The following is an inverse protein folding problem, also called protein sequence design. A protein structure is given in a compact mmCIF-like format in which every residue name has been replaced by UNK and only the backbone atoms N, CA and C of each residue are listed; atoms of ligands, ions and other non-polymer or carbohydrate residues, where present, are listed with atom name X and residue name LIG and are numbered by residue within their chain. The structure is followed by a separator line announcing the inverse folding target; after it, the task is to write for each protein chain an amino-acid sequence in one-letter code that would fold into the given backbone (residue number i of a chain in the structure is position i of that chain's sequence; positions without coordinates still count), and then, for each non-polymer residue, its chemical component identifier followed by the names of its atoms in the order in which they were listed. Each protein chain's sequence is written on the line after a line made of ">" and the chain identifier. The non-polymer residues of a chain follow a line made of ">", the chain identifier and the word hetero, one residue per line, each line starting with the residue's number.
data_IF_886738819582
#
_entry.id   IF_886738819582
#
_cell.length_a   1.000
_cell.length_b   1.000
_cell.length_c   1.000
_cell.angle_alpha   90.00
_cell.angle_beta   90.00
_cell.angle_gamma   90.00
#
_symmetry.space_group_name_H-M   'P 1'
#
loop_
_entity.id
_entity.type
_entity.pdbx_description
1 polymer ?
#
# COMPACT_ATOMS: atom_id res chain seq x y z
N UNK A 1 38.77 -26.92 -9.18
CA UNK A 1 38.39 -26.76 -10.38
C UNK A 1 39.04 -27.71 -11.37
N UNK A 2 39.21 -28.65 -12.31
CA UNK A 2 39.65 -29.33 -12.82
C UNK A 2 39.33 -28.88 -14.36
N UNK A 3 40.38 -29.24 -14.94
CA UNK A 3 40.78 -29.20 -16.97
C UNK A 3 39.76 -29.27 -17.82
N UNK A 4 39.04 -30.57 -17.09
CA UNK A 4 37.81 -30.56 -17.98
C UNK A 4 36.78 -29.48 -17.92
N UNK A 5 36.26 -28.56 -16.75
CA UNK A 5 35.49 -27.65 -16.39
C UNK A 5 35.62 -26.21 -17.80
N UNK A 6 37.03 -25.97 -17.51
CA UNK A 6 37.70 -24.74 -17.80
C UNK A 6 37.39 -25.05 -19.75
N UNK A 7 37.53 -26.28 -20.06
CA UNK A 7 37.43 -26.73 -21.79
C UNK A 7 35.89 -26.81 -21.98
N UNK A 8 35.28 -27.09 -20.73
CA UNK A 8 33.86 -26.96 -21.26
C UNK A 8 33.26 -25.84 -21.54
N UNK A 9 33.22 -24.60 -20.73
CA UNK A 9 32.75 -23.23 -20.30
C UNK A 9 33.57 -22.70 -21.68
N UNK A 10 34.78 -22.86 -22.36
CA UNK A 10 35.19 -22.17 -23.41
C UNK A 10 34.42 -22.82 -24.54
N UNK A 11 34.07 -23.99 -24.85
CA UNK A 11 33.34 -24.58 -25.65
C UNK A 11 32.11 -23.87 -25.79
N UNK A 12 31.75 -23.79 -24.89
CA UNK A 12 30.01 -23.41 -24.26
C UNK A 12 29.88 -21.72 -25.11
N UNK A 13 31.12 -21.14 -24.81
CA UNK A 13 31.42 -19.72 -24.95
C UNK A 13 31.02 -19.23 -26.47
N UNK A 14 32.09 -20.56 -27.09
CA UNK A 14 32.34 -20.56 -28.67
C UNK A 14 31.30 -21.08 -29.16
N UNK A 15 30.06 -21.65 -28.73
CA UNK A 15 29.01 -22.26 -29.65
C UNK A 15 28.62 -20.62 -29.74
N UNK A 16 28.10 -20.16 -28.45
CA UNK A 16 27.06 -18.59 -27.95
C UNK A 16 27.33 -17.36 -29.34
N UNK A 17 28.70 -17.64 -29.29
CA UNK A 17 30.03 -16.40 -30.14
C UNK A 17 29.35 -16.69 -31.87
N UNK A 18 28.95 -17.99 -32.18
CA UNK A 18 28.93 -17.96 -33.83
C UNK A 18 27.10 -18.01 -33.94
N UNK A 19 26.49 -17.55 -32.61
CA UNK A 19 24.73 -17.46 -33.68
C UNK A 19 24.97 -16.20 -34.17
N UNK A 20 24.20 -16.39 -35.65
CA UNK A 20 23.98 -14.37 -36.00
C UNK A 20 23.22 -14.14 -35.31
N UNK A 21 23.87 -12.95 -34.66
CA UNK A 21 22.81 -11.84 -34.45
C UNK A 21 21.66 -11.27 -35.53
N UNK A 22 21.22 -11.80 -36.45
CA UNK A 22 20.14 -11.24 -36.46
C UNK A 22 19.37 -10.12 -35.94
N UNK A 23 20.05 -8.54 -35.68
CA UNK A 23 19.56 -7.66 -35.36
C UNK A 23 18.57 -7.22 -36.01
N UNK A 24 17.40 -7.54 -35.20
CA UNK A 24 15.90 -6.92 -35.82
C UNK A 24 16.05 -5.39 -35.97
N UNK A 25 16.32 -4.45 -36.43
CA UNK A 25 16.28 -2.82 -36.53
C UNK A 25 14.83 -2.95 -35.93
N UNK A 26 14.34 -2.44 -34.82
CA UNK A 26 13.17 -2.36 -34.01
C UNK A 26 13.12 -0.69 -35.15
N UNK A 27 12.46 -0.57 -36.10
CA UNK A 27 11.72 0.38 -36.57
C UNK A 27 11.31 1.58 -34.99
N UNK A 28 12.25 2.32 -35.01
CA UNK A 28 11.70 3.69 -34.35
C UNK A 28 10.78 3.98 -34.26
N UNK A 29 9.36 3.75 -34.68
CA UNK A 29 8.15 4.69 -35.22
C UNK A 29 8.74 5.97 -33.94
N UNK A 30 8.87 7.01 -34.73
CA UNK A 30 8.52 8.74 -34.43
C UNK A 30 7.34 8.72 -34.05
N UNK A 31 6.91 8.59 -32.62
CA UNK A 31 5.97 8.51 -32.32
C UNK A 31 5.66 10.23 -32.59
N UNK A 32 4.95 11.37 -32.92
CA UNK A 32 4.28 12.56 -32.70
C UNK A 32 4.73 12.91 -31.49
N UNK A 33 5.10 13.77 -30.53
CA UNK A 33 5.56 14.26 -29.35
C UNK A 33 3.69 14.86 -29.20
N UNK A 34 3.36 14.10 -28.27
CA UNK A 34 1.92 14.53 -27.74
C UNK A 34 1.60 15.72 -27.23
N UNK A 35 0.78 16.49 -27.64
CA UNK A 35 0.43 18.31 -27.47
C UNK A 35 0.22 18.29 -26.05
N UNK A 36 1.04 19.02 -25.68
CA UNK A 36 0.83 19.24 -24.11
C UNK A 36 -0.33 20.23 -23.85
N UNK A 37 -0.56 19.35 -23.06
CA UNK A 37 -2.12 19.83 -22.08
C UNK A 37 -1.82 20.03 -21.07
N UNK A 38 -2.96 21.25 -20.48
CA UNK A 38 -2.95 21.11 -19.01
C UNK A 38 -3.49 19.98 -18.18
N UNK A 39 -2.61 19.86 -17.48
CA UNK A 39 -2.85 19.11 -16.21
C UNK A 39 -3.90 19.11 -15.13
N UNK A 40 -4.54 19.77 -15.20
CA UNK A 40 -6.03 20.28 -14.14
C UNK A 40 -7.01 20.15 -15.05
N UNK A 41 -7.35 20.30 -16.77
CA UNK A 41 -8.91 20.36 -17.19
C UNK A 41 -8.70 19.58 -18.68
N UNK A 42 -6.75 19.22 -18.36
CA UNK A 42 -6.93 18.46 -20.22
C UNK A 42 -7.01 19.78 -21.28
N UNK A 43 -7.11 21.14 -21.07
CA UNK A 43 -7.33 21.97 -22.20
C UNK A 43 -5.83 22.08 -23.07
N UNK A 44 -5.89 22.12 -24.19
CA UNK A 44 -4.80 22.54 -25.30
C UNK A 44 -4.68 23.89 -25.31
N UNK A 45 -5.05 24.77 -24.82
CA UNK A 45 -5.21 26.84 -24.92
C UNK A 45 -4.90 26.26 -24.02
N UNK A 46 -3.23 26.30 -23.91
CA UNK A 46 -1.87 26.71 -22.88
C UNK A 46 -0.86 28.00 -23.83
N UNK A 47 -0.79 28.77 -22.55
CA UNK A 47 0.57 29.92 -23.10
C UNK A 47 2.06 29.35 -22.20
N UNK A 48 3.01 30.13 -23.28
CA UNK A 48 4.22 29.67 -22.12
C UNK A 48 4.41 30.94 -21.47
N UNK A 49 4.91 30.93 -19.89
CA UNK A 49 4.43 31.51 -18.83
C UNK A 49 6.29 31.88 -18.23
N UNK A 50 7.14 30.89 -18.50
CA UNK A 50 8.91 31.29 -18.32
C UNK A 50 9.50 30.02 -18.20
N UNK A 51 10.45 30.33 -17.78
CA UNK A 51 11.22 29.02 -17.57
C UNK A 51 11.69 29.39 -15.97
N UNK A 52 11.21 28.01 -15.50
CA UNK A 52 12.11 27.80 -13.93
C UNK A 52 13.02 26.65 -13.83
N UNK A 53 14.27 26.68 -13.29
CA UNK A 53 15.24 25.73 -13.13
C UNK A 53 15.80 24.66 -14.95
N UNK A 54 15.44 25.36 -15.99
CA UNK A 54 15.84 24.73 -17.34
C UNK A 54 14.32 24.27 -17.58
N UNK A 55 13.59 24.67 -17.14
CA UNK A 55 12.02 24.22 -17.10
C UNK A 55 11.00 24.51 -17.60
N UNK A 56 10.70 24.43 -18.54
CA UNK A 56 9.47 25.40 -19.32
C UNK A 56 8.03 25.31 -18.84
N UNK A 57 7.42 26.65 -17.77
CA UNK A 57 6.19 26.87 -17.25
C UNK A 57 5.15 27.46 -18.09
N UNK A 58 4.29 26.96 -18.29
CA UNK A 58 2.54 26.78 -18.96
C UNK A 58 1.86 27.58 -17.98
N UNK A 59 0.49 28.54 -18.21
CA UNK A 59 -0.30 28.76 -17.94
C UNK A 59 -1.53 28.21 -18.70
N UNK A 60 -2.59 27.73 -18.10
CA UNK A 60 -3.96 27.78 -19.01
C UNK A 60 -4.92 28.99 -19.18
N UNK A 61 -5.07 28.80 -20.22
CA UNK A 61 -6.45 29.94 -20.44
C UNK A 61 -7.23 29.62 -20.30
N UNK A 62 -7.45 28.63 -19.98
CA UNK A 62 -9.25 28.22 -19.48
C UNK A 62 -9.30 28.32 -18.39
N UNK A 63 -8.64 27.73 -17.44
CA UNK A 63 -8.87 27.23 -15.66
C UNK A 63 -7.46 27.81 -15.23
N UNK A 64 -6.52 29.04 -15.98
CA UNK A 64 -5.83 30.08 -14.79
C UNK A 64 -4.97 29.72 -14.24
N UNK A 65 -4.53 28.35 -14.55
CA UNK A 65 -3.69 27.71 -13.64
C UNK A 65 -2.16 27.61 -14.24
N UNK A 66 -0.89 27.69 -13.74
CA UNK A 66 0.10 27.28 -14.25
C UNK A 66 0.80 25.87 -13.84
N UNK A 67 1.43 25.20 -14.90
CA UNK A 67 1.88 24.28 -14.77
C UNK A 67 3.15 24.14 -15.25
N UNK A 68 3.95 22.63 -15.16
CA UNK A 68 5.38 23.02 -15.98
C UNK A 68 5.04 21.09 -16.47
N UNK A 69 6.05 20.73 -17.46
CA UNK A 69 5.75 19.05 -18.59
C UNK A 69 6.85 18.50 -17.40
N UNK A 70 7.34 19.13 -16.20
CA UNK A 70 8.06 17.97 -15.32
C UNK A 70 6.80 16.80 -15.28
N UNK A 71 6.87 15.65 -14.77
CA UNK A 71 6.43 14.29 -14.44
C UNK A 71 6.84 14.64 -12.75
N UNK A 72 5.98 15.49 -12.53
CA UNK A 72 6.12 16.00 -10.81
C UNK A 72 4.69 16.52 -10.25
N UNK A 73 4.14 16.19 -9.63
CA UNK A 73 2.57 15.90 -8.92
C UNK A 73 2.88 17.84 -8.64
N UNK A 74 1.59 18.60 -8.83
CA UNK A 74 1.68 20.23 -8.55
C UNK A 74 1.93 20.62 -7.33
N UNK A 75 3.05 21.71 -7.50
CA UNK A 75 3.78 22.13 -6.05
C UNK A 75 4.83 21.13 -5.40
N UNK A 76 5.39 20.51 -6.61
CA UNK A 76 6.30 19.51 -5.96
C UNK A 76 7.16 19.30 -7.20
N UNK A 77 8.20 19.19 -6.54
CA UNK A 77 9.87 19.12 -7.24
C UNK A 77 9.73 17.48 -7.76
N UNK A 78 10.16 16.94 -6.78
CA UNK A 78 10.24 15.13 -7.05
C UNK A 78 9.46 14.58 -7.92
N UNK A 79 9.96 13.78 -8.76
CA UNK A 79 9.27 13.18 -9.63
C UNK A 79 8.08 11.87 -9.41
N UNK A 80 7.34 12.04 -10.03
CA UNK A 80 6.21 10.50 -9.26
C UNK A 80 6.46 9.04 -9.20
N UNK A 81 7.35 9.14 -9.84
CA UNK A 81 7.82 7.43 -9.43
C UNK A 81 8.73 7.41 -8.76
N UNK A 82 9.56 8.80 -7.86
CA UNK A 82 10.48 8.67 -6.43
C UNK A 82 9.39 8.75 -5.79
N UNK A 83 8.41 9.41 -5.71
CA UNK A 83 7.33 9.85 -4.89
C UNK A 83 6.43 8.37 -4.59
N UNK A 84 6.23 7.84 -5.53
CA UNK A 84 5.59 6.21 -5.52
C UNK A 84 6.41 5.40 -5.29
N UNK A 85 7.97 5.34 -4.97
CA UNK A 85 8.54 4.49 -4.70
C UNK A 85 8.68 4.63 -3.15
N UNK A 86 8.72 5.90 -3.07
CA UNK A 86 9.17 6.46 -1.60
C UNK A 86 7.98 5.75 -0.88
N UNK A 87 7.02 6.20 -0.99
CA UNK A 87 5.66 5.27 -0.35
C UNK A 87 5.21 3.78 -0.48
N UNK A 88 6.13 2.97 -1.32
CA UNK A 88 5.70 1.97 -1.48
C UNK A 88 7.37 1.30 -0.47
N UNK A 89 8.44 1.69 -0.49
CA UNK A 89 9.28 1.22 0.49
C UNK A 89 9.34 1.48 1.88
N UNK A 90 8.28 2.81 2.55
CA UNK A 90 8.00 2.68 3.28
C UNK A 90 7.18 1.63 4.02
N UNK A 91 5.90 1.67 3.11
CA UNK A 91 4.57 0.33 3.45
C UNK A 91 5.55 -1.02 3.56
N UNK A 92 6.49 -0.98 2.93
CA UNK A 92 7.44 -2.31 2.48
C UNK A 92 8.46 -2.46 3.98
N UNK A 93 8.65 -1.17 4.34
CA UNK A 93 9.43 -1.83 5.98
C UNK A 93 10.60 -0.36 6.22
N UNK A 94 10.97 0.16 4.98
CA UNK A 94 12.50 1.07 5.02
C UNK A 94 11.63 2.21 5.93
N UNK A 95 12.96 2.98 6.49
CA UNK A 95 13.10 4.05 6.94
C UNK A 95 12.65 5.22 6.47
N UNK A 96 11.95 6.33 6.98
CA UNK A 96 12.21 7.29 6.47
C UNK A 96 13.52 7.64 5.92
N UNK A 97 14.56 7.51 7.12
CA UNK A 97 16.35 8.19 6.82
C UNK A 97 16.46 7.06 5.57
N UNK A 98 16.16 6.01 5.05
CA UNK A 98 16.75 5.07 4.46
C UNK A 98 16.52 5.53 3.07
N UNK A 99 15.01 6.05 3.10
CA UNK A 99 14.11 6.35 1.67
C UNK A 99 15.04 7.45 1.15
N UNK A 100 15.40 8.84 2.32
CA UNK A 100 15.78 9.67 1.97
C UNK A 100 17.39 9.73 1.17
N UNK A 101 18.22 8.60 1.70
CA UNK A 101 19.40 8.38 1.32
C UNK A 101 19.33 7.69 0.25
N UNK A 102 18.31 6.22 -0.31
CA UNK A 102 18.11 5.61 -1.82
C UNK A 102 17.63 7.38 -2.32
N UNK A 103 17.12 8.16 -1.88
CA UNK A 103 17.18 9.19 -3.10
C UNK A 103 17.81 10.00 -3.00
N UNK A 104 18.83 10.41 -2.71
CA UNK A 104 19.86 10.88 -2.89
C UNK A 104 20.90 10.11 -3.74
N UNK A 105 21.09 8.82 -3.23
CA UNK A 105 22.06 7.65 -4.14
C UNK A 105 21.93 7.42 -4.84
N UNK A 106 20.09 7.10 -5.96
CA UNK A 106 20.48 6.54 -6.41
C UNK A 106 19.48 7.86 -7.94
N UNK A 107 19.17 9.05 -7.13
CA UNK A 107 18.32 9.81 -8.26
C UNK A 107 19.15 11.04 -8.30
N UNK A 108 20.15 10.94 -7.62
CA UNK A 108 20.58 12.64 -6.99
C UNK A 108 20.02 13.85 -6.99
N UNK A 109 18.88 13.20 -5.91
CA UNK A 109 18.02 14.10 -5.21
C UNK A 109 18.00 14.09 -3.40
N UNK A 110 18.38 14.88 -3.42
CA UNK A 110 18.93 15.01 -2.06
C UNK A 110 17.79 15.68 -1.36
N UNK A 111 16.26 14.91 -1.21
CA UNK A 111 15.37 15.15 -0.10
C UNK A 111 15.37 15.00 1.74
N UNK A 112 15.02 16.18 2.45
CA UNK A 112 15.15 15.25 3.82
C UNK A 112 14.13 14.02 4.37
N UNK A 113 14.39 13.45 5.61
CA UNK A 113 13.23 12.66 5.69
C UNK A 113 12.03 13.25 6.06
N UNK A 114 12.02 14.51 6.49
CA UNK A 114 10.66 15.06 6.93
C UNK A 114 9.76 15.68 4.97
N UNK A 115 10.13 15.58 4.53
CA UNK A 115 10.34 15.61 2.93
C UNK A 115 9.24 14.50 2.41
N UNK A 116 9.85 13.34 2.61
CA UNK A 116 9.64 12.23 2.76
C UNK A 116 7.91 12.00 3.47
N UNK A 117 8.68 12.18 4.24
CA UNK A 117 7.09 11.94 5.79
C UNK A 117 6.17 12.84 5.10
N UNK A 118 6.14 14.04 5.19
CA UNK A 118 4.72 15.25 4.18
C UNK A 118 4.48 14.13 2.60
N UNK A 119 5.24 13.25 2.03
CA UNK A 119 4.32 12.68 1.15
C UNK A 119 3.84 11.72 1.48
N UNK A 120 4.09 11.21 2.63
CA UNK A 120 3.32 10.30 3.24
C UNK A 120 2.10 10.04 3.80
N UNK A 121 1.95 11.22 4.37
CA UNK A 121 1.16 11.86 5.16
C UNK A 121 -0.15 12.32 3.96
N UNK A 122 0.50 13.31 3.09
CA UNK A 122 -0.51 14.04 2.06
C UNK A 122 -1.20 12.42 1.06
N UNK A 123 -0.40 11.61 0.91
CA UNK A 123 -0.92 10.67 -0.11
C UNK A 123 -1.16 9.24 0.36
N UNK A 124 -1.41 9.14 1.68
CA UNK A 124 -1.82 8.44 2.54
C UNK A 124 -3.43 9.03 2.82
N UNK A 125 -3.45 10.25 2.86
CA UNK A 125 -4.91 11.07 2.91
C UNK A 125 -5.65 10.49 1.86
N UNK A 126 -5.03 10.69 0.62
CA UNK A 126 -5.34 10.99 -0.59
C UNK A 126 -6.30 8.87 -1.12
N UNK A 127 -5.17 8.87 -0.52
CA UNK A 127 -5.76 7.09 -0.79
C UNK A 127 -6.39 6.38 0.32
N UNK A 128 -6.94 6.75 1.32
CA UNK A 128 -7.69 6.82 2.03
C UNK A 128 -9.62 7.20 1.41
N UNK A 129 -9.27 8.24 0.80
CA UNK A 129 -10.38 8.61 0.43
C UNK A 129 -10.99 7.82 -1.48
N UNK A 130 -9.67 7.50 -1.48
CA UNK A 130 -9.95 6.77 -3.02
C UNK A 130 -10.41 4.87 -2.58
N UNK A 131 -9.91 4.46 -1.51
CA UNK A 131 -10.01 2.91 -1.31
C UNK A 131 -11.18 3.06 0.04
N UNK A 132 -11.50 3.92 0.40
CA UNK A 132 -12.61 3.64 1.63
C UNK A 132 -13.68 3.17 1.40
N UNK A 133 -14.49 3.70 0.46
CA UNK A 133 -15.79 3.64 -0.33
C UNK A 133 -15.62 2.08 -0.79
N UNK A 134 -14.51 1.64 -1.69
CA UNK A 134 -14.56 0.51 -1.94
C UNK A 134 -15.25 -0.73 -1.26
N UNK A 135 -15.78 -1.91 -2.02
CA UNK A 135 -16.50 -2.52 -1.03
C UNK A 135 -15.91 -3.51 -1.52
N UNK A 136 -15.22 -5.18 -0.22
CA UNK A 136 -14.99 -6.21 -1.00
C UNK A 136 -15.88 -6.85 -0.53
N UNK A 137 -16.00 -8.16 -1.82
CA UNK A 137 -16.75 -9.67 -1.66
C UNK A 137 -15.84 -10.39 -0.67
N UNK A 138 -16.31 -10.83 0.21
CA UNK A 138 -15.73 -11.46 1.49
C UNK A 138 -16.84 -12.89 1.75
N UNK A 139 -15.98 -13.56 2.31
CA UNK A 139 -16.48 -14.71 2.74
C UNK A 139 -17.32 -14.65 4.22
N UNK A 140 -17.88 -15.71 4.68
CA UNK A 140 -18.43 -16.01 5.61
C UNK A 140 -18.02 -16.15 6.94
N UNK A 141 -16.70 -16.26 6.91
CA UNK A 141 -15.84 -16.38 7.87
C UNK A 141 -14.67 -15.64 8.09
N UNK A 142 -14.45 -14.69 9.46
CA UNK A 142 -13.63 -13.91 9.50
C UNK A 142 -12.60 -13.99 11.04
N UNK A 143 -11.64 -13.94 10.73
CA UNK A 143 -10.11 -14.07 12.01
C UNK A 143 -10.06 -12.33 12.54
N UNK A 144 -10.04 -12.78 13.96
CA UNK A 144 -9.61 -11.48 14.49
C UNK A 144 -9.00 -11.58 16.18
N UNK A 145 -7.77 -10.67 15.96
CA UNK A 145 -6.89 -10.94 16.90
C UNK A 145 -6.51 -9.45 17.18
N UNK A 146 -5.65 -9.40 18.06
CA UNK A 146 -5.41 -7.97 19.07
C UNK A 146 -3.56 -8.44 19.17
N UNK A 147 -3.16 -7.00 19.02
CA UNK A 147 -1.40 -6.97 18.98
C UNK A 147 -1.08 -6.11 19.45
N UNK A 148 0.10 -6.02 21.10
CA UNK A 148 0.58 -4.83 21.49
C UNK A 148 1.40 -3.92 20.84
N UNK A 149 1.06 -2.77 21.06
CA UNK A 149 2.26 -2.31 20.14
C UNK A 149 2.89 -0.95 21.30
N UNK A 150 3.79 -0.54 21.71
CA UNK A 150 4.45 0.74 22.40
C UNK A 150 4.79 2.29 22.11
N UNK A 151 4.05 2.80 22.06
CA UNK A 151 3.91 4.41 21.62
C UNK A 151 4.18 5.46 22.40
N UNK A 152 5.20 6.06 22.60
CA UNK A 152 5.47 7.04 23.92
C UNK A 152 5.19 6.33 25.08
N UNK A 153 6.25 5.19 25.46
CA UNK A 153 5.86 4.83 26.69
C UNK A 153 4.41 4.07 27.33
N UNK A 154 3.74 4.45 26.39
CA UNK A 154 2.16 3.79 26.47
C UNK A 154 2.22 2.70 25.81
N UNK A 155 1.56 1.74 26.12
CA UNK A 155 1.14 0.71 25.47
C UNK A 155 -0.15 1.18 25.24
N UNK A 156 -0.83 0.73 23.53
CA UNK A 156 -1.61 0.59 23.02
C UNK A 156 -2.22 -0.92 22.02
N UNK A 157 -3.26 -1.15 21.50
CA UNK A 157 -3.78 -2.31 21.19
C UNK A 157 -3.83 -1.80 19.80
N UNK A 158 -3.37 -2.69 18.66
CA UNK A 158 -3.78 -2.84 17.10
C UNK A 158 -5.24 -3.94 17.65
N UNK A 159 -6.33 -3.82 17.06
CA UNK A 159 -7.05 -5.09 16.63
C UNK A 159 -7.90 -5.15 15.20
N UNK A 160 -7.51 -5.69 15.03
CA UNK A 160 -7.60 -6.53 13.74
C UNK A 160 -8.52 -7.23 12.94
N UNK A 161 -9.06 -7.35 12.13
CA UNK A 161 -10.13 -8.59 11.25
C UNK A 161 -9.54 -9.17 9.99
N UNK A 162 -9.83 -10.26 9.73
CA UNK A 162 -9.33 -10.34 8.04
C UNK A 162 -10.11 -11.12 7.94
N UNK A 163 -10.78 -11.27 6.25
CA UNK A 163 -11.82 -12.62 6.01
C UNK A 163 -10.24 -13.69 6.23
N UNK A 164 -11.10 -14.53 5.84
CA UNK A 164 -10.59 -16.13 6.18
C UNK A 164 -9.97 -16.53 4.33
N UNK A 165 -11.24 -16.14 3.19
CA UNK A 165 -10.56 -16.75 2.02
C UNK A 165 -9.76 -15.68 1.54
N UNK A 166 -9.69 -14.82 0.92
CA UNK A 166 -9.83 -13.93 0.54
C UNK A 166 -8.20 -12.82 1.21
N UNK A 167 -8.08 -13.08 2.49
CA UNK A 167 -6.63 -12.20 2.81
C UNK A 167 -7.56 -10.81 3.29
N UNK A 168 -8.50 -10.65 3.22
CA UNK A 168 -8.61 -8.81 2.52
C UNK A 168 -8.88 -8.51 4.55
N UNK A 169 -8.08 -7.52 4.59
CA UNK A 169 -7.87 -6.76 6.19
C UNK A 169 -9.39 -5.97 6.17
N UNK A 170 -10.35 -6.21 6.96
CA UNK A 170 -11.29 -5.89 6.57
C UNK A 170 -11.42 -4.52 7.56
N UNK A 171 -11.10 -4.67 9.11
CA UNK A 171 -10.77 -3.11 10.09
C UNK A 171 -9.32 -4.29 10.82
N UNK A 172 -8.69 -2.50 10.89
CA UNK A 172 -7.94 -2.11 11.97
C UNK A 172 -8.32 -1.05 12.77
N UNK A 173 -7.97 -1.15 14.06
CA UNK A 173 -8.06 -0.10 15.02
C UNK A 173 -7.53 0.03 15.89
N UNK A 174 -7.03 0.69 16.36
CA UNK A 174 -5.86 1.21 17.51
C UNK A 174 -6.72 2.23 19.18
N UNK A 175 -6.49 1.17 19.88
CA UNK A 175 -7.13 1.76 20.75
C UNK A 175 -5.99 1.97 22.49
N UNK A 176 -5.78 2.34 23.32
CA UNK A 176 -5.53 2.24 24.82
C UNK A 176 -5.83 1.39 25.33
N UNK A 177 -7.05 0.98 25.33
CA UNK A 177 -7.89 -0.08 25.66
C UNK A 177 -7.99 -1.65 25.32
N UNK A 178 -8.16 -2.50 26.04
CA UNK A 178 -7.96 -4.18 25.75
C UNK A 178 -9.64 -5.01 25.96
N UNK A 179 -10.69 -4.13 25.90
CA UNK A 179 -11.93 -4.52 26.80
C UNK A 179 -13.09 -4.76 25.37
N UNK A 180 -14.47 -5.43 25.61
CA UNK A 180 -15.29 -5.53 25.50
C UNK A 180 -15.73 -4.65 24.35
N UNK A 181 -16.04 -3.14 24.57
CA UNK A 181 -16.47 -2.27 24.10
C UNK A 181 -15.09 -2.37 22.20
N UNK A 182 -13.92 -2.30 22.75
CA UNK A 182 -12.78 -2.21 21.37
C UNK A 182 -13.56 -3.08 20.56
N UNK A 183 -13.50 -4.45 21.39
CA UNK A 183 -13.79 -6.03 20.23
C UNK A 183 -15.52 -5.65 19.43
N UNK A 184 -16.34 -4.86 20.15
CA UNK A 184 -17.69 -4.59 19.51
C UNK A 184 -17.38 -3.41 18.35
N UNK A 185 -16.49 -2.08 18.38
CA UNK A 185 -15.93 -1.19 17.76
C UNK A 185 -15.21 -1.78 16.24
N UNK A 186 -14.55 -2.86 16.56
CA UNK A 186 -14.22 -3.80 15.58
C UNK A 186 -14.65 -4.40 14.72
N UNK A 187 -15.88 -5.10 15.28
CA UNK A 187 -16.78 -6.07 14.40
C UNK A 187 -17.87 -5.35 13.65
N UNK A 188 -17.97 -3.97 14.50
CA UNK A 188 -19.07 -3.15 13.41
C UNK A 188 -18.14 -2.32 12.02
N UNK A 189 -16.80 -2.14 12.73
CA UNK A 189 -15.92 -1.31 11.35
C UNK A 189 -15.80 -2.56 10.13
N UNK A 190 -15.95 -3.55 10.61
CA UNK A 190 -15.68 -5.04 9.99
C UNK A 190 -16.77 -4.93 9.00
N UNK A 191 -17.87 -5.10 9.92
CA UNK A 191 -19.30 -5.32 9.04
C UNK A 191 -19.41 -4.13 7.95
N UNK A 192 -19.01 -2.57 8.63
CA UNK A 192 -19.32 -1.50 7.38
C UNK A 192 -18.76 -1.82 6.59
N UNK A 193 -16.98 -2.11 6.63
CA UNK A 193 -16.11 -2.11 5.58
C UNK A 193 -16.90 -3.76 4.37
N UNK A 194 -17.23 -4.61 5.05
CA UNK A 194 -17.78 -5.90 4.27
C UNK A 194 -19.29 -5.41 3.51
N UNK A 195 -20.31 -4.81 4.11
CA UNK A 195 -21.75 -4.48 4.00
C UNK A 195 -22.32 -5.86 4.21
N UNK A 196 -21.98 -6.71 5.41
CA UNK A 196 -22.66 -7.70 6.04
C UNK A 196 -22.24 -8.50 7.27
N UNK A 197 -23.15 -9.30 7.49
CA UNK A 197 -22.25 -9.71 8.63
C UNK A 197 -21.70 -11.14 8.99
N UNK A 198 -20.84 -11.66 9.35
CA UNK A 198 -20.33 -12.63 9.07
C UNK A 198 -21.22 -13.63 9.62
N UNK A 199 -21.20 -15.09 9.25
CA UNK A 199 -21.52 -16.20 10.07
C UNK A 199 -20.89 -16.87 11.20
N UNK A 200 -19.32 -16.51 10.95
CA UNK A 200 -18.70 -16.88 11.56
C UNK A 200 -17.49 -16.24 12.18
N UNK A 201 -17.05 -15.87 13.09
CA UNK A 201 -15.71 -15.31 13.66
C UNK A 201 -15.05 -16.24 14.78
N UNK A 202 -13.61 -16.19 14.20
CA UNK A 202 -12.95 -16.90 14.65
C UNK A 202 -11.39 -16.43 15.51
N UNK A 203 -11.52 -16.18 16.69
CA UNK A 203 -10.66 -15.22 17.42
C UNK A 203 -10.04 -16.14 18.78
N UNK A 204 -9.19 -15.80 19.53
CA UNK A 204 -8.34 -16.17 20.65
C UNK A 204 -9.02 -16.33 21.94
N UNK A 205 -8.85 -16.25 22.75
CA UNK A 205 -9.08 -17.25 24.40
C UNK A 205 -9.81 -15.69 24.87
N UNK A 206 -9.77 -14.59 24.66
CA UNK A 206 -9.79 -12.91 24.93
C UNK A 206 -11.04 -13.22 25.25
N UNK A 207 -11.79 -12.97 26.18
CA UNK A 207 -12.95 -12.55 26.81
C UNK A 207 -13.76 -11.53 26.36
N UNK A 208 -13.22 -10.45 25.53
CA UNK A 208 -13.36 -9.64 24.88
C UNK A 208 -14.10 -9.86 24.16
N UNK A 209 -13.53 -10.63 23.40
CA UNK A 209 -14.29 -10.98 21.70
C UNK A 209 -15.78 -11.41 22.30
N UNK A 210 -16.24 -12.62 23.11
CA UNK A 210 -17.24 -13.53 23.26
C UNK A 210 -18.47 -12.43 23.24
N UNK A 211 -18.55 -11.27 24.51
CA UNK A 211 -19.73 -10.28 24.56
C UNK A 211 -19.50 -8.79 23.85
N UNK A 212 -18.34 -8.88 22.98
CA UNK A 212 -18.02 -7.72 21.69
C UNK A 212 -18.76 -8.63 20.58
N UNK A 213 -18.61 -9.56 20.08
CA UNK A 213 -19.23 -10.13 19.18
C UNK A 213 -20.59 -10.33 18.81
N UNK A 214 -21.28 -10.37 20.69
CA UNK A 214 -22.62 -10.95 20.32
C UNK A 214 -23.11 -8.86 20.89
N UNK A 215 -22.71 -8.22 21.29
CA UNK A 215 -23.07 -6.87 21.17
C UNK A 215 -23.04 -6.17 20.03
N UNK A 216 -22.19 -6.83 18.68
CA UNK A 216 -22.28 -6.43 17.51
C UNK A 216 -23.03 -6.93 16.67
N UNK A 217 -22.90 -8.15 16.49
CA UNK A 217 -24.28 -8.92 15.86
C UNK A 217 -24.90 -10.33 16.29
N UNK A 218 -25.32 -10.14 17.23
CA UNK A 218 -26.42 -10.55 18.13
C UNK A 218 -26.05 -12.54 18.06
N UNK A 219 -27.47 -13.26 17.91
CA UNK A 219 -27.30 -14.66 17.72
C UNK A 219 -26.90 -15.14 16.42
N UNK A 220 -26.48 -14.27 15.58
CA UNK A 220 -26.63 -14.66 13.96
C UNK A 220 -25.38 -15.62 13.75
N UNK A 221 -24.21 -14.51 14.57
CA UNK A 221 -22.85 -14.81 14.51
C UNK A 221 -22.47 -16.08 15.54
N UNK A 222 -21.93 -17.21 14.81
CA UNK A 222 -21.22 -18.10 15.59
C UNK A 222 -19.71 -17.72 16.08
N UNK A 223 -19.34 -17.51 17.35
CA UNK A 223 -17.76 -17.45 17.39
C UNK A 223 -17.17 -18.50 18.04
N UNK A 224 -16.10 -18.44 17.55
CA UNK A 224 -15.36 -19.92 17.75
C UNK A 224 -13.62 -19.68 18.43
N UNK A 225 -13.35 -20.07 19.25
CA UNK A 225 -12.23 -20.21 20.08
C UNK A 225 -11.52 -20.77 19.30
N UNK A 226 -10.11 -20.41 18.67
CA UNK A 226 -9.54 -21.09 17.98
C UNK A 226 -8.62 -21.77 19.09
N UNK A 227 -8.41 -23.03 18.07
CA UNK A 227 -7.26 -24.40 19.14
C UNK A 227 -6.07 -24.49 18.45
N UNK A 228 -4.73 -24.57 19.07
CA UNK A 228 -3.76 -24.33 18.77
C UNK A 228 -3.58 -25.92 17.12
N UNK A 229 -4.61 -26.83 17.53
CA UNK A 229 -4.36 -27.88 16.54
C UNK A 229 -5.35 -28.15 15.34
N UNK A 230 -6.16 -26.99 15.30
CA UNK A 230 -7.14 -26.63 14.35
C UNK A 230 -6.80 -25.93 13.24
N UNK A 231 -6.77 -26.72 12.13
CA UNK A 231 -6.18 -26.22 10.60
C UNK A 231 -7.24 -25.79 9.89
N UNK A 232 -8.62 -25.72 10.79
CA UNK A 232 -9.93 -24.98 9.81
C UNK A 232 -10.10 -23.90 10.85
N UNK A 233 -9.75 -23.54 12.32
CA UNK A 233 -10.34 -22.60 12.55
C UNK A 233 -8.83 -22.06 13.87
N UNK A 234 -8.12 -21.82 12.85
CA UNK A 234 -6.82 -21.14 13.68
C UNK A 234 -6.51 -19.84 13.38
N UNK A 235 -6.02 -19.00 14.08
CA UNK A 235 -5.67 -17.73 13.99
C UNK A 235 -4.40 -17.80 13.22
N UNK A 236 -3.55 -18.00 12.71
CA UNK A 236 -2.38 -18.22 12.17
C UNK A 236 -2.54 -17.17 10.65
N UNK A 237 -3.52 -17.10 10.21
CA UNK A 237 -3.86 -16.08 9.05
C UNK A 237 -3.15 -15.01 9.55
N UNK A 238 -4.12 -13.92 10.83
CA UNK A 238 -3.95 -12.68 10.63
C UNK A 238 -2.53 -12.78 12.02
N UNK A 239 -2.23 -13.69 12.58
CA UNK A 239 -1.12 -13.81 13.41
C UNK A 239 0.02 -13.20 12.51
N UNK A 240 0.33 -13.57 11.15
CA UNK A 240 1.29 -13.53 10.10
C UNK A 240 1.26 -12.24 9.67
N UNK A 241 -0.36 -11.98 9.83
CA UNK A 241 -0.17 -10.10 9.30
C UNK A 241 -0.04 -9.30 10.32
N UNK A 242 0.20 -9.61 11.42
CA UNK A 242 0.57 -9.02 13.02
C UNK A 242 1.43 -8.95 12.53
N UNK A 243 2.35 -9.79 12.72
CA UNK A 243 4.06 -10.37 12.21
C UNK A 243 4.38 -9.16 11.70
N UNK A 244 3.82 -9.01 10.59
CA UNK A 244 4.08 -7.99 9.67
C UNK A 244 4.13 -6.69 10.05
N UNK A 245 3.02 -6.45 10.64
CA UNK A 245 2.89 -4.96 11.31
C UNK A 245 3.65 -4.78 12.66
N UNK A 246 4.48 -5.69 13.59
CA UNK A 246 5.42 -5.42 14.12
C UNK A 246 6.62 -5.41 13.45
N UNK A 247 7.20 -5.90 12.57
CA UNK A 247 8.17 -5.47 11.80
C UNK A 247 8.31 -3.88 11.42
N UNK A 248 6.97 -4.09 10.84
CA UNK A 248 6.94 -2.12 10.37
C UNK A 248 6.87 -1.55 11.65
N UNK A 249 6.15 -1.37 12.31
CA UNK A 249 6.13 -0.74 13.60
C UNK A 249 7.31 -0.23 14.37
N UNK A 250 8.41 -1.40 14.16
CA UNK A 250 9.39 -1.44 14.93
C UNK A 250 10.61 0.41 14.49
N UNK A 251 10.26 -0.04 12.69
CA UNK A 251 10.86 0.99 12.31
C UNK A 251 9.97 2.85 11.82
N UNK A 252 8.97 2.08 12.71
CA UNK A 252 7.98 4.12 12.65
C UNK A 252 7.87 4.35 13.97
N UNK A 253 8.98 4.20 14.94
CA UNK A 253 8.66 5.07 16.24
C UNK A 253 8.83 6.41 16.00
N UNK A 254 8.95 7.09 14.93
CA UNK A 254 8.60 8.73 14.76
C UNK A 254 7.60 9.20 15.05
N UNK A 255 6.02 8.36 15.66
CA UNK A 255 5.06 9.00 15.54
C UNK A 255 5.37 10.34 16.37
N UNK A 256 4.47 11.28 16.29
CA UNK A 256 4.65 12.64 16.74
C UNK A 256 3.34 12.79 17.13
N UNK A 257 2.06 11.70 16.97
CA UNK A 257 1.08 12.00 17.93
C UNK A 257 0.19 10.29 17.33
N UNK A 258 -1.02 10.43 18.25
CA UNK A 258 -1.72 9.16 17.85
C UNK A 258 -2.30 9.02 16.37
N UNK A 259 -2.95 10.71 16.06
CA UNK A 259 -3.28 10.31 14.80
C UNK A 259 -2.62 10.25 13.63
N UNK A 260 -1.55 10.26 13.86
CA UNK A 260 -0.14 10.27 12.80
C UNK A 260 -0.13 8.81 12.34
N UNK A 261 -0.41 7.92 13.55
CA UNK A 261 -0.62 6.44 13.90
C UNK A 261 -1.78 6.15 13.14
N UNK A 262 -2.62 6.51 13.36
CA UNK A 262 -3.85 6.02 12.96
C UNK A 262 -3.78 6.26 11.07
N UNK A 263 -3.38 7.19 11.20
CA UNK A 263 -3.32 7.54 9.71
C UNK A 263 -2.16 6.46 9.24
N UNK A 264 -1.19 6.49 9.42
CA UNK A 264 -0.36 5.20 8.77
C UNK A 264 -0.82 3.90 8.98
N UNK A 265 -1.28 3.40 10.08
CA UNK A 265 -2.05 1.94 10.11
C UNK A 265 -2.99 1.92 9.01
N UNK A 266 -4.17 3.19 8.56
CA UNK A 266 -4.64 3.30 7.74
C UNK A 266 -4.08 2.96 6.22
N UNK A 267 -3.08 3.55 6.34
CA UNK A 267 -2.29 3.24 4.79
C UNK A 267 -1.84 1.90 4.84
N UNK A 268 -1.12 1.54 5.71
CA UNK A 268 -0.56 -0.10 5.84
C UNK A 268 -2.23 -1.05 5.59
N UNK A 269 -3.13 -0.65 5.69
CA UNK A 269 -4.54 -1.38 5.35
C UNK A 269 -4.70 -1.40 3.97
N UNK A 270 -4.33 -0.53 3.50
CA UNK A 270 -4.51 -0.06 1.91
C UNK A 270 -3.46 -0.86 0.90
N UNK A 271 -2.02 -0.51 1.75
CA UNK A 271 -1.20 -1.00 0.83
C UNK A 271 -0.97 -2.79 1.05
N UNK A 272 -1.94 -3.10 2.20
CA UNK A 272 -1.93 -4.78 2.30
C UNK A 272 -2.92 -5.10 1.44
N UNK A 273 -4.11 -4.42 1.52
CA UNK A 273 -5.42 -5.22 0.54
C UNK A 273 -4.68 -4.85 -0.92
N UNK A 274 -4.81 -3.35 -1.30
CA UNK A 274 -4.71 -2.78 -2.31
C UNK A 274 -3.36 -3.36 -3.17
N UNK A 275 -2.18 -3.49 -2.51
CA UNK A 275 -0.65 -3.30 -3.61
C UNK A 275 0.09 -4.26 -3.39
N UNK A 276 0.07 -5.06 -2.02
CA UNK A 276 0.80 -6.14 -1.76
C UNK A 276 0.04 -7.50 -2.86
N UNK A 277 0.62 -8.05 -3.36
CA UNK A 277 0.63 -9.56 -3.92
C UNK A 277 0.65 -10.60 -3.02
N UNK A 278 0.33 -11.26 -2.56
CA UNK A 278 0.22 -12.51 -1.71
C UNK A 278 0.25 -14.05 -2.29
N UNK A 279 1.53 -14.51 -1.76
CA UNK A 279 1.13 -15.85 -2.75
C UNK A 279 0.83 -16.93 -1.80
N UNK A 280 -0.02 -16.92 -1.21
CA UNK A 280 -1.30 -17.74 -0.79
C UNK A 280 -2.19 -17.27 -1.33
N UNK A 281 -2.49 -16.09 -2.13
CA UNK A 281 -3.65 -15.80 -3.07
C UNK A 281 -2.96 -16.48 -4.66
N UNK A 282 -2.29 -16.77 -4.77
CA UNK A 282 -2.03 -16.95 -6.46
C UNK A 282 -0.97 -15.66 -6.84
N UNK A 283 -0.50 -14.78 -6.22
CA UNK A 283 0.32 -14.19 -6.25
C UNK A 283 -0.82 -12.52 -6.89
N UNK A 284 -2.03 -12.37 -6.15
CA UNK A 284 -2.95 -11.54 -6.29
C UNK A 284 -3.12 -10.69 -5.23
N UNK A 285 -3.39 -9.57 -5.20
CA UNK A 285 -3.89 -8.43 -3.63
C UNK A 285 -5.28 -8.94 -3.14
N UNK A 286 -5.52 -8.91 -1.99
CA UNK A 286 -6.49 -9.65 -1.28
C UNK A 286 -7.99 -8.44 -1.44
N UNK A 287 -7.58 -7.91 -2.35
CA UNK A 287 -8.85 -6.71 -3.35
C UNK A 287 -9.11 -7.53 -4.08
N UNK A 288 -8.05 -7.89 -5.16
CA UNK A 288 -8.48 -8.61 -6.22
C UNK A 288 -8.65 -10.11 -6.03
N UNK A 289 -8.62 -10.90 -4.92
CA UNK A 289 -9.46 -12.11 -4.51
C UNK A 289 -10.70 -11.47 -3.67
N UNK A 290 -10.76 -10.84 -3.47
CA UNK A 290 -12.47 -10.09 -2.98
C UNK A 290 -13.34 -9.38 -4.17
N UNK A 291 -12.38 -9.76 -5.72
CA UNK A 291 -13.15 -9.04 -6.72
C UNK A 291 -13.52 -7.17 -6.49
N UNK A 292 -12.56 -6.39 -5.97
CA UNK A 292 -12.66 -5.15 -5.93
C UNK A 292 -12.09 -4.55 -6.91
N UNK A 293 -12.94 -3.75 -7.73
CA UNK A 293 -12.47 -2.76 -8.74
C UNK A 293 -11.50 -1.78 -8.35
N UNK A 294 -9.74 -1.48 -8.49
CA UNK A 294 -9.42 -0.46 -7.86
C UNK A 294 -8.78 0.65 -8.88
N UNK A 295 -9.14 1.63 -8.26
CA UNK A 295 -9.02 2.95 -9.61
C UNK A 295 -7.54 3.24 -9.63
N UNK A 296 -6.21 2.68 -8.84
CA UNK A 296 -5.05 2.67 -9.05
C UNK A 296 -4.50 1.49 -8.81
N UNK A 297 -3.34 0.80 -9.45
CA UNK A 297 -2.54 -0.47 -8.71
C UNK A 297 -1.14 -0.28 -7.82
N UNK A 298 -0.72 1.00 -7.71
CA UNK A 298 0.25 0.94 -7.07
C UNK A 298 -0.11 2.37 -6.58
N UNK A 299 1.07 2.67 -5.67
CA UNK A 299 1.20 4.06 -5.04
C UNK A 299 1.56 5.10 -6.34
N UNK A 300 2.67 4.48 -7.09
CA UNK A 300 3.00 5.39 -8.16
C UNK A 300 2.02 5.75 -9.26
N UNK A 301 1.17 4.83 -9.55
CA UNK A 301 -0.25 5.44 -9.85
C UNK A 301 -1.34 6.16 -9.47
N UNK A 302 -1.15 5.98 -8.36
CA UNK A 302 -1.63 6.87 -7.11
C UNK A 302 -1.91 8.17 -7.18
N UNK A 303 -0.50 8.31 -6.74
CA UNK A 303 0.22 9.67 -6.99
C UNK A 303 0.31 10.71 -7.92
N UNK A 304 0.31 9.95 -9.63
CA UNK A 304 0.15 10.29 -10.63
C UNK A 304 -1.84 10.54 -10.80
N UNK A 305 -2.12 9.69 -10.35
CA UNK A 305 -3.93 9.90 -10.52
C UNK A 305 -4.12 11.18 -9.61
N UNK A 306 -3.91 11.67 -8.12
CA UNK A 306 -3.97 12.58 -7.40
C UNK A 306 -3.41 13.80 -7.50
N UNK A 307 -2.15 13.60 -8.06
CA UNK A 307 -1.30 14.49 -8.91
C UNK A 307 -1.55 15.55 -9.41
N UNK A 308 -2.36 14.72 -10.39
CA UNK A 308 -3.34 15.58 -11.74
C UNK A 308 -2.16 15.35 -12.97
N UNK A 309 -1.52 14.64 -13.09
CA UNK A 309 -0.87 14.04 -14.29
C UNK A 309 -1.39 13.10 -15.15
N UNK A 310 -1.54 13.54 -16.00
CA UNK A 310 -2.60 12.38 -17.13
C UNK A 310 -1.11 11.59 -17.93
#
# INVERSE_FOLDING_TARGET
>A
MTQKNAEWLVNELKKTAQQPKTAHLEEHHFTEPKPITCKWCGSTDIIKHGVDEGVQEYICQKCGRKFSTKDAPYGMRTAVDQIGMSLNMYYTGSSLSDIAQQLKTTYDNPVDRSTVYRWLIRFTREAIKLFAPLKPKVSDTWIADETAIKFEDKLYWIWDVIDRDTRFLLASYLSPNRGTKEAKILMELASERADKIPRKVITDKLKAYLDGIELAFGAETRHIQSSPFSETDSTNIIERFQGTIKERTKVVWGFKSLDSARLILDGFLIHYNFFRPHISLGNRTPAEAARVTVPCKNWTELVRKVGGIV
#
